data_IF_487011976462
#
_entry.id   IF_487011976462
#
_cell.length_a   1.000
_cell.length_b   1.000
_cell.length_c   1.000
_cell.angle_alpha   90.00
_cell.angle_beta   90.00
_cell.angle_gamma   90.00
#
_symmetry.space_group_name_H-M   'P 1'
#
loop_
_entity.id
_entity.type
_entity.pdbx_description
1 polymer ?
#
# COMPACT_ATOMS: atom_id res chain seq x y z
N UNK A 1 14.45 -34.24 -5.81
CA UNK A 1 14.63 -33.01 -5.75
C UNK A 1 13.14 -33.00 -5.36
N UNK A 2 13.58 -31.83 -3.91
CA UNK A 2 12.15 -31.50 -3.24
C UNK A 2 11.79 -30.68 -3.96
N UNK A 3 10.63 -30.54 -4.38
CA UNK A 3 9.63 -29.31 -5.25
C UNK A 3 9.50 -28.11 -4.07
N UNK A 4 10.05 -27.14 -4.11
CA UNK A 4 10.00 -26.15 -3.21
C UNK A 4 8.26 -25.27 -3.99
N UNK A 5 7.06 -25.35 -2.83
CA UNK A 5 5.84 -24.62 -3.28
C UNK A 5 6.20 -23.41 -2.88
N UNK A 6 5.80 -22.56 -3.76
CA UNK A 6 6.00 -21.11 -3.81
C UNK A 6 4.33 -20.30 -3.43
N UNK A 7 4.41 -19.87 -2.02
CA UNK A 7 3.29 -19.09 -1.66
C UNK A 7 2.48 -18.16 -2.92
N UNK A 8 1.67 -18.72 -3.14
CA UNK A 8 -0.03 -17.58 -4.16
C UNK A 8 -0.18 -16.98 -2.91
N UNK A 9 0.30 -15.88 -2.95
CA UNK A 9 -0.14 -14.17 -2.51
C UNK A 9 -1.24 -13.40 -3.36
N UNK A 10 -2.49 -12.94 -2.87
CA UNK A 10 -3.16 -11.86 -4.00
C UNK A 10 -3.14 -10.83 -3.12
N UNK A 11 -2.80 -9.49 -3.66
CA UNK A 11 -2.72 -8.33 -3.13
C UNK A 11 -4.13 -7.88 -4.13
N UNK A 12 -5.34 -7.33 -3.55
CA UNK A 12 -6.45 -6.46 -3.44
C UNK A 12 -5.98 -5.10 -3.54
N UNK A 13 -6.47 -4.01 -4.67
CA UNK A 13 -6.51 -2.87 -4.84
C UNK A 13 -7.00 -1.78 -5.35
N UNK A 14 -7.53 -0.64 -5.24
CA UNK A 14 -8.44 0.12 -5.91
C UNK A 14 -7.47 0.95 -7.10
N UNK A 15 -8.17 1.80 -7.85
CA UNK A 15 -7.28 3.15 -8.12
C UNK A 15 -6.23 4.01 -7.91
N UNK A 16 -6.20 4.58 -7.06
CA UNK A 16 -5.28 4.92 -5.68
C UNK A 16 -4.74 4.34 -5.29
N UNK A 17 -4.53 3.05 -5.01
CA UNK A 17 -3.63 1.82 -4.48
C UNK A 17 -2.27 1.65 -5.13
N UNK A 18 -2.27 1.37 -6.50
CA UNK A 18 -1.28 1.15 -7.15
C UNK A 18 0.05 1.28 -6.88
N UNK A 19 0.30 2.74 -6.34
CA UNK A 19 1.40 2.93 -5.62
C UNK A 19 2.22 1.94 -4.99
N UNK A 20 1.24 1.96 -3.89
CA UNK A 20 1.18 0.87 -2.38
C UNK A 20 1.64 -0.48 -3.31
N UNK A 21 0.97 -0.89 -3.79
CA UNK A 21 1.08 -2.23 -4.57
C UNK A 21 2.10 -2.53 -5.04
N UNK A 22 2.54 -1.62 -6.17
CA UNK A 22 3.88 -1.61 -6.51
C UNK A 22 5.31 -1.41 -5.56
N UNK A 23 5.27 -0.69 -4.72
CA UNK A 23 5.93 -0.39 -3.27
C UNK A 23 6.30 -1.75 -2.67
N UNK A 24 4.81 -2.30 -1.99
CA UNK A 24 4.87 -3.41 -1.77
C UNK A 24 5.60 -4.49 -2.61
N UNK A 25 5.51 -4.62 -3.75
CA UNK A 25 6.23 -5.82 -4.75
C UNK A 25 7.84 -5.43 -4.86
N UNK A 26 8.24 -4.31 -4.47
CA UNK A 26 9.45 -4.05 -4.54
C UNK A 26 10.15 -3.91 -3.18
N UNK A 27 9.37 -4.08 -1.89
CA UNK A 27 9.66 -4.37 -0.47
C UNK A 27 9.72 -5.67 -0.15
N UNK A 28 8.63 -6.36 -0.48
CA UNK A 28 8.94 -7.72 -0.25
C UNK A 28 10.20 -8.60 -1.39
N UNK A 29 10.34 -7.98 -2.47
CA UNK A 29 11.16 -8.75 -2.91
C UNK A 29 12.41 -8.36 -2.73
N UNK A 30 12.63 -7.42 -1.82
CA UNK A 30 13.82 -7.23 -0.89
C UNK A 30 14.02 -7.64 0.31
N UNK A 31 13.03 -7.95 1.67
CA UNK A 31 12.55 -8.22 2.40
C UNK A 31 12.42 -9.95 2.97
N UNK A 32 12.18 -10.27 1.76
CA UNK A 32 11.25 -11.93 1.98
C UNK A 32 12.38 -12.43 1.08
N UNK A 33 13.38 -13.57 1.65
CA UNK A 33 14.46 -14.00 0.90
C UNK A 33 14.10 -15.58 0.20
N UNK A 34 12.82 -15.84 0.27
CA UNK A 34 12.35 -16.94 -0.70
C UNK A 34 10.93 -16.28 -2.12
N UNK A 35 11.18 -17.12 -2.77
CA UNK A 35 10.53 -16.83 -3.76
C UNK A 35 8.81 -16.64 -3.66
N UNK A 36 8.17 -15.47 -3.99
CA UNK A 36 6.56 -15.39 -3.71
C UNK A 36 6.00 -15.27 -5.12
N UNK A 37 5.06 -15.72 -5.11
CA UNK A 37 4.09 -15.65 -6.33
C UNK A 37 2.55 -14.82 -5.61
N UNK A 38 3.16 -13.00 -6.26
CA UNK A 38 2.09 -12.55 -6.09
C UNK A 38 1.33 -12.08 -7.03
N UNK A 39 0.11 -12.22 -7.23
CA UNK A 39 -1.07 -11.87 -8.09
C UNK A 39 -1.63 -10.34 -7.46
N UNK A 40 -1.90 -9.37 -8.57
CA UNK A 40 -2.23 -8.03 -8.07
C UNK A 40 -3.29 -8.07 -9.41
N UNK A 41 -4.20 -7.76 -8.25
CA UNK A 41 -5.84 -7.51 -8.82
C UNK A 41 -6.71 -6.09 -8.28
N UNK A 42 -6.89 -5.66 -9.76
CA UNK A 42 -7.60 -4.19 -9.24
C UNK A 42 -9.15 -4.58 -9.04
N UNK A 43 -9.29 -4.13 -8.58
CA UNK A 43 -11.07 -4.40 -7.89
C UNK A 43 -11.78 -3.49 -8.97
N UNK A 44 -12.06 -2.70 -9.99
CA UNK A 44 -12.92 -2.36 -10.71
C UNK A 44 -12.66 -3.04 -11.94
N UNK A 45 -11.77 -3.82 -12.27
CA UNK A 45 -11.41 -4.52 -13.11
C UNK A 45 -11.53 -6.24 -12.88
N UNK A 46 -12.63 -6.40 -12.02
CA UNK A 46 -12.72 -7.77 -11.64
C UNK A 46 -13.80 -8.56 -12.41
N UNK A 47 -14.81 -7.26 -13.51
CA UNK A 47 -15.98 -8.07 -13.90
C UNK A 47 -15.79 -9.02 -14.91
N UNK A 48 -14.87 -9.03 -16.01
CA UNK A 48 -14.87 -10.06 -16.91
C UNK A 48 -14.94 -11.47 -16.98
N UNK A 49 -14.23 -11.97 -15.58
CA UNK A 49 -14.19 -13.35 -14.97
C UNK A 49 -14.12 -13.53 -13.79
N UNK A 50 -15.13 -12.63 -12.83
CA UNK A 50 -15.29 -12.96 -11.44
C UNK A 50 -15.71 -14.19 -11.06
N UNK A 51 -16.32 -14.72 -11.14
CA UNK A 51 -16.62 -16.53 -10.92
C UNK A 51 -15.31 -16.96 -11.15
N UNK A 52 -14.82 -16.90 -12.14
CA UNK A 52 -13.66 -18.22 -12.35
C UNK A 52 -12.81 -17.66 -10.95
N UNK A 53 -12.41 -16.07 -11.52
CA UNK A 53 -11.73 -15.69 -10.08
C UNK A 53 -11.82 -16.18 -8.54
N UNK A 54 -13.40 -16.45 -8.44
CA UNK A 54 -13.57 -16.58 -7.36
C UNK A 54 -13.81 -18.52 -6.99
N UNK A 55 -13.91 -19.13 -8.03
CA UNK A 55 -13.22 -20.23 -7.55
C UNK A 55 -12.04 -20.50 -7.28
N UNK A 56 -10.79 -19.52 -8.17
CA UNK A 56 -9.47 -19.79 -8.13
C UNK A 56 -8.94 -19.34 -6.53
N UNK A 57 -9.96 -18.26 -5.53
CA UNK A 57 -9.95 -17.91 -4.38
C UNK A 57 -9.18 -19.34 -3.02
N UNK A 58 -9.47 -20.19 -3.40
CA UNK A 58 -8.82 -21.30 -1.86
C UNK A 58 -7.41 -21.81 -2.62
N UNK A 59 -6.69 -21.27 -3.52
CA UNK A 59 -5.30 -21.98 -3.88
C UNK A 59 -4.35 -20.62 -3.07
N UNK A 60 -5.14 -19.50 -2.47
CA UNK A 60 -4.45 -18.41 -1.86
C UNK A 60 -3.76 -18.79 -0.71
N UNK A 61 -2.48 -18.56 -0.34
CA UNK A 61 -2.27 -18.49 1.28
C UNK A 61 -1.75 -17.64 1.91
N UNK A 62 -2.15 -16.38 1.09
CA UNK A 62 -2.49 -15.03 1.90
C UNK A 62 -3.16 -13.90 0.98
N UNK A 63 -3.84 -12.96 1.66
CA UNK A 63 -5.13 -12.34 1.10
C UNK A 63 -4.45 -10.88 1.71
N UNK A 64 -3.81 -9.99 0.77
CA UNK A 64 -3.96 -8.46 1.43
C UNK A 64 -4.94 -7.69 0.56
N UNK A 65 -5.27 -6.69 1.26
CA UNK A 65 -6.53 -5.68 0.84
C UNK A 65 -5.83 -4.70 1.32
N UNK A 66 -5.53 -3.64 0.42
CA UNK A 66 -5.19 -2.29 0.37
C UNK A 66 -6.14 -1.08 0.66
N UNK A 67 -6.89 -1.16 2.02
CA UNK A 67 -7.88 0.44 2.47
C UNK A 67 -7.41 1.13 2.29
N UNK A 68 -7.57 1.83 0.62
CA UNK A 68 -7.85 3.23 0.74
C UNK A 68 -9.09 3.86 0.52
N UNK A 69 -8.80 5.24 0.39
CA UNK A 69 -10.57 5.70 0.01
C UNK A 69 -10.92 5.32 -1.21
N UNK A 70 -10.31 5.07 -2.81
CA UNK A 70 -11.25 4.42 -3.56
C UNK A 70 -11.69 3.41 -3.33
N UNK A 71 -10.76 2.43 -2.52
CA UNK A 71 -11.18 0.88 -2.07
C UNK A 71 -12.26 0.34 -1.90
N UNK A 72 -12.17 1.77 -0.34
CA UNK A 72 -13.82 2.07 0.64
C UNK A 72 -14.97 2.34 -0.09
N UNK A 73 -14.64 3.17 -0.94
CA UNK A 73 -16.20 3.85 -2.33
C UNK A 73 -16.25 2.54 -3.25
N UNK A 74 -15.33 2.12 -3.74
CA UNK A 74 -15.68 0.89 -4.58
C UNK A 74 -16.35 -0.21 -4.09
N UNK A 75 -15.86 -0.21 -2.82
CA UNK A 75 -17.14 -1.56 -2.00
C UNK A 75 -18.31 -1.35 -1.67
N UNK A 76 -18.71 -0.15 -1.89
CA UNK A 76 -20.00 0.10 -2.07
C UNK A 76 -20.51 0.28 -3.81
N UNK A 77 -20.03 0.33 -4.35
CA UNK A 77 -20.66 0.41 -5.63
C UNK A 77 -20.48 -1.42 -6.15
N UNK A 78 -19.71 -2.15 -5.86
CA UNK A 78 -19.62 -3.45 -6.27
C UNK A 78 -20.08 -4.25 -5.07
N UNK A 79 -20.88 -3.98 -4.05
CA UNK A 79 -21.18 -4.12 -2.98
C UNK A 79 -21.51 -5.90 -2.67
N UNK A 80 -21.98 -6.49 -3.70
CA UNK A 80 -22.19 -7.86 -3.82
C UNK A 80 -21.56 -8.63 -4.34
N UNK A 81 -20.60 -7.86 -5.68
CA UNK A 81 -19.18 -8.71 -5.73
C UNK A 81 -17.95 -8.63 -4.78
N UNK A 82 -18.31 -7.41 -3.71
CA UNK A 82 -17.57 -7.52 -2.98
C UNK A 82 -17.65 -8.61 -1.74
N UNK A 83 -18.97 -8.41 -1.29
CA UNK A 83 -18.84 -9.84 -0.29
C UNK A 83 -18.83 -10.93 -0.22
N UNK A 84 -19.23 -11.10 -1.93
CA UNK A 84 -18.70 -12.99 -2.37
C UNK A 84 -17.17 -12.84 -2.45
N UNK A 85 -16.78 -12.10 -2.98
CA UNK A 85 -14.86 -12.40 -2.51
C UNK A 85 -14.49 -12.58 -1.46
N UNK A 86 -14.93 -11.47 -0.15
CA UNK A 86 -14.75 -11.40 0.90
C UNK A 86 -15.00 -13.13 1.60
N UNK A 87 -16.09 -13.30 0.95
CA UNK A 87 -16.51 -14.71 1.88
C UNK A 87 -15.86 -15.87 1.60
N UNK A 88 -14.97 -16.19 0.62
CA UNK A 88 -14.02 -16.82 -0.36
C UNK A 88 -12.69 -16.69 0.46
N UNK A 89 -12.26 -15.48 0.92
CA UNK A 89 -11.60 -15.17 1.64
C UNK A 89 -11.53 -16.13 2.86
N UNK A 90 -10.57 -16.69 3.45
CA UNK A 90 -10.45 -16.76 5.06
C UNK A 90 -9.75 -15.54 5.85
N UNK A 91 -10.70 -15.39 6.54
CA UNK A 91 -10.04 -14.30 7.25
C UNK A 91 -8.84 -14.16 8.12
N UNK A 92 -8.54 -15.55 8.95
CA UNK A 92 -6.97 -15.96 8.98
C UNK A 92 -6.12 -15.50 8.23
N UNK A 93 -6.47 -15.53 6.92
CA UNK A 93 -5.22 -15.48 5.74
C UNK A 93 -5.69 -13.89 5.29
N UNK A 94 -6.17 -13.02 5.98
CA UNK A 94 -6.37 -11.80 5.00
C UNK A 94 -5.69 -11.24 5.96
N UNK A 95 -5.20 -9.97 5.79
CA UNK A 95 -4.45 -8.59 5.99
C UNK A 95 -4.86 -7.54 5.65
N UNK A 96 -5.30 -6.70 5.99
CA UNK A 96 -6.11 -5.70 5.85
C UNK A 96 -4.87 -4.28 6.10
N UNK A 97 -4.45 -4.11 4.89
CA UNK A 97 -3.66 -2.60 4.98
C UNK A 97 -4.30 -1.25 4.87
N UNK A 98 -4.00 -0.30 5.98
CA UNK A 98 -4.92 0.53 5.85
C UNK A 98 -3.73 1.92 5.16
N UNK A 99 -4.01 2.24 4.51
CA UNK A 99 -3.14 2.92 3.12
C UNK A 99 -3.83 4.46 3.02
N UNK A 100 -3.52 5.50 3.68
CA UNK A 100 -3.92 6.68 3.72
C UNK A 100 -5.33 6.79 4.07
N UNK A 101 -5.84 5.92 4.95
CA UNK A 101 -6.95 6.00 5.60
C UNK A 101 -7.14 5.34 6.96
N UNK A 102 -7.90 5.95 7.77
CA UNK A 102 -7.99 5.50 9.12
C UNK A 102 -8.62 4.13 9.57
N UNK A 103 -8.96 3.45 10.69
CA UNK A 103 -9.80 2.19 11.14
C UNK A 103 -11.28 2.76 11.04
N UNK A 104 -11.43 3.86 11.66
CA UNK A 104 -12.70 5.21 11.71
C UNK A 104 -13.39 5.17 10.76
N UNK A 105 -12.60 5.46 9.60
CA UNK A 105 -12.74 5.20 8.01
C UNK A 105 -13.69 3.93 7.62
N UNK A 106 -13.50 2.61 8.18
CA UNK A 106 -14.10 1.42 7.92
C UNK A 106 -15.65 1.39 8.85
N UNK A 107 -16.23 2.42 8.29
CA UNK A 107 -17.97 2.09 8.89
C UNK A 107 -18.53 0.88 9.01
N UNK A 108 -19.28 0.35 9.61
CA UNK A 108 -20.34 -0.95 9.72
C UNK A 108 -20.91 -1.50 8.31
N UNK A 109 -21.14 -0.73 7.28
CA UNK A 109 -21.03 -1.20 5.71
C UNK A 109 -19.91 -1.75 5.31
N UNK A 110 -18.93 -1.44 5.28
CA UNK A 110 -17.53 -1.66 5.28
C UNK A 110 -17.15 -3.21 5.92
N UNK A 111 -17.45 -2.61 7.40
CA UNK A 111 -17.23 -4.11 7.70
C UNK A 111 -18.53 -5.52 7.62
N UNK A 112 -19.56 -4.83 7.20
CA UNK A 112 -20.27 -6.02 6.50
C UNK A 112 -20.02 -6.45 5.69
N UNK A 113 -19.61 -6.04 4.32
CA UNK A 113 -18.75 -6.30 3.25
C UNK A 113 -17.57 -6.95 3.62
N UNK A 114 -16.76 -6.50 4.22
CA UNK A 114 -15.56 -8.25 4.61
C UNK A 114 -15.78 -8.66 5.49
N UNK A 115 -16.42 -10.20 4.79
CA UNK A 115 -16.56 -11.21 6.29
C UNK A 115 -15.36 -11.76 6.74
N UNK A 116 -15.97 -11.66 8.13
CA UNK A 116 -15.08 -11.62 9.10
C UNK A 116 -14.04 -10.90 9.55
N UNK A 117 -14.43 -9.66 8.74
CA UNK A 117 -13.59 -8.41 9.21
C UNK A 117 -12.53 -8.18 10.43
N UNK A 118 -13.02 -8.87 11.78
CA UNK A 118 -12.89 -8.69 12.98
C UNK A 118 -11.41 -9.83 13.03
N UNK A 119 -11.73 -10.67 12.56
CA UNK A 119 -10.68 -11.54 12.56
C UNK A 119 -9.21 -11.48 11.35
N UNK A 120 -9.33 -10.63 10.65
CA UNK A 120 -8.35 -10.25 9.57
C UNK A 120 -7.30 -9.33 10.61
N UNK A 121 -6.18 -9.57 10.31
CA UNK A 121 -5.52 -8.91 10.77
C UNK A 121 -5.33 -7.69 10.17
N UNK A 122 -4.05 -6.62 11.05
CA UNK A 122 -4.36 -5.44 10.38
C UNK A 122 -2.91 -4.33 10.40
N UNK A 123 -2.61 -3.71 9.58
CA UNK A 123 -1.47 -2.96 9.41
C UNK A 123 -1.56 -1.71 9.09
N UNK A 124 -1.48 -0.31 10.26
CA UNK A 124 -2.02 0.90 9.32
C UNK A 124 -0.78 1.46 9.17
N UNK A 125 -0.59 2.45 8.26
CA UNK A 125 0.68 3.27 7.31
C UNK A 125 0.30 4.54 8.22
N UNK A 126 1.11 4.57 9.24
CA UNK A 126 1.33 5.86 9.96
C UNK A 126 2.12 6.49 9.69
N UNK A 127 2.06 7.88 9.57
CA UNK A 127 2.48 9.17 8.72
C UNK A 127 4.45 9.29 9.21
N UNK A 128 4.73 8.94 10.36
CA UNK A 128 6.39 9.12 11.09
C UNK A 128 7.26 7.39 10.68
N UNK A 129 6.83 6.50 9.81
CA UNK A 129 7.37 5.49 10.41
C UNK A 129 7.27 4.12 9.09
N UNK A 130 7.28 4.43 8.18
CA UNK A 130 6.81 3.69 6.69
C UNK A 130 8.02 2.52 7.10
N UNK A 131 9.21 2.46 7.52
CA UNK A 131 10.14 1.20 7.91
C UNK A 131 9.47 0.46 8.79
N UNK A 132 8.90 0.94 9.78
CA UNK A 132 8.11 -0.01 11.00
C UNK A 132 7.14 -0.44 10.77
N UNK A 133 6.40 0.29 9.36
CA UNK A 133 5.06 -0.13 9.12
C UNK A 133 5.72 -1.45 7.93
N UNK A 134 6.40 -1.14 6.86
CA UNK A 134 7.02 -2.35 6.65
C UNK A 134 7.33 -3.95 6.93
N UNK A 135 8.31 -3.70 7.89
CA UNK A 135 8.57 -4.76 9.38
C UNK A 135 7.49 -5.37 9.61
N UNK A 136 6.16 -4.45 10.22
CA UNK A 136 5.03 -4.81 10.64
C UNK A 136 4.44 -6.01 9.76
N UNK A 137 4.00 -5.39 8.20
CA UNK A 137 3.26 -5.97 7.48
C UNK A 137 4.10 -7.32 7.23
N UNK A 138 5.33 -7.28 6.97
CA UNK A 138 6.19 -8.39 5.99
C UNK A 138 6.06 -9.31 8.02
N UNK A 139 6.07 -9.08 8.53
CA UNK A 139 6.21 -9.53 10.00
C UNK A 139 4.78 -10.40 10.22
N UNK A 140 3.60 -9.43 9.78
CA UNK A 140 2.62 -10.18 9.83
C UNK A 140 2.13 -10.87 8.67
N UNK A 141 2.46 -10.84 7.82
CA UNK A 141 2.76 -11.93 6.81
C UNK A 141 3.12 -13.13 6.42
N UNK A 142 4.25 -12.86 7.00
CA UNK A 142 5.08 -14.14 7.55
C UNK A 142 4.38 -14.78 8.36
N UNK A 143 3.88 -14.65 9.63
CA UNK A 143 2.78 -15.34 10.72
C UNK A 143 1.70 -15.89 9.93
N UNK A 144 0.69 -15.04 8.71
CA UNK A 144 -0.02 -15.38 8.44
C UNK A 144 0.14 -16.92 7.61
N UNK A 145 1.48 -16.84 6.95
CA UNK A 145 2.42 -18.17 5.84
C UNK A 145 2.83 -18.95 7.11
N UNK A 146 3.11 -18.49 8.19
CA UNK A 146 3.87 -19.94 9.25
C UNK A 146 2.62 -20.53 9.93
N UNK A 147 1.21 -19.97 10.32
CA UNK A 147 -0.04 -20.67 10.88
C UNK A 147 -0.25 -21.10 10.36
N UNK A 148 -0.62 -21.34 8.88
CA UNK A 148 -1.33 -22.28 7.91
C UNK A 148 -0.05 -23.22 7.97
N UNK A 149 1.00 -23.18 7.86
CA UNK A 149 2.12 -24.30 8.00
C UNK A 149 2.06 -24.88 6.61
N UNK A 150 2.57 -24.56 5.58
CA UNK A 150 3.00 -24.89 4.25
C UNK A 150 4.03 -26.60 4.89
N UNK A 151 2.91 -26.99 4.60
CA UNK A 151 3.16 -28.57 4.95
C UNK A 151 4.12 -29.42 5.13
N UNK A 152 5.31 -29.13 4.89
CA UNK A 152 6.41 -29.76 4.49
C UNK A 152 7.87 -28.88 4.64
N UNK A 153 8.18 -28.56 6.50
CA UNK A 153 9.42 -28.90 7.06
C UNK A 153 10.24 -27.30 6.06
N UNK A 154 10.23 -26.19 6.59
CA UNK A 154 10.94 -25.24 6.17
C UNK A 154 10.27 -23.62 7.16
N UNK A 155 10.99 -23.40 8.23
CA UNK A 155 10.91 -22.37 9.03
C UNK A 155 10.66 -20.59 8.13
N UNK A 156 9.85 -20.17 8.09
CA UNK A 156 9.97 -18.67 7.33
C UNK A 156 10.64 -18.00 8.34
N UNK A 157 12.07 -18.05 7.62
CA UNK A 157 13.45 -16.97 8.37
C UNK A 157 13.05 -16.08 7.59
N UNK A 158 12.08 -15.04 8.30
CA UNK A 158 12.29 -13.79 8.12
C UNK A 158 14.08 -13.56 8.63
N UNK A 159 14.33 -12.85 7.36
CA UNK A 159 15.89 -12.53 8.08
C UNK A 159 15.91 -11.14 8.13
N UNK A 160 15.65 -10.35 8.72
CA UNK A 160 16.20 -9.41 9.51
C UNK A 160 17.56 -8.88 9.65
N UNK A 161 18.49 -9.84 9.19
CA UNK A 161 20.00 -9.25 9.27
C UNK A 161 20.20 -8.67 8.28
N UNK A 162 19.69 -8.52 6.79
CA UNK A 162 19.96 -7.70 5.51
C UNK A 162 19.53 -6.12 6.01
N UNK A 163 18.83 -6.16 6.98
CA UNK A 163 18.26 -4.85 7.84
C UNK A 163 19.62 -4.16 8.36
N UNK A 164 20.92 -4.38 8.95
CA UNK A 164 21.75 -3.91 9.44
C UNK A 164 22.93 -3.59 8.54
N UNK A 165 22.89 -4.32 7.47
CA UNK A 165 24.06 -4.38 6.59
C UNK A 165 23.46 -3.15 5.65
N UNK A 166 22.21 -2.45 5.08
CA UNK A 166 21.99 -1.81 4.29
C UNK A 166 21.56 -0.27 4.13
N UNK A 167 22.63 0.00 5.66
CA UNK A 167 22.24 1.46 5.99
C UNK A 167 23.20 2.45 5.05
N UNK A 168 23.75 2.01 3.59
CA UNK A 168 24.44 2.80 3.13
C UNK A 168 24.22 2.38 1.43
N UNK A 169 24.16 3.26 0.63
CA UNK A 169 23.81 3.50 -0.78
C UNK A 169 22.13 3.18 -1.50
N UNK A 170 21.23 4.98 -0.98
CA UNK A 170 20.28 4.61 -1.90
C UNK A 170 20.84 5.54 -3.51
N UNK A 171 20.24 5.05 -4.46
CA UNK A 171 20.96 5.74 -5.75
C UNK A 171 19.56 6.97 -5.98
N UNK A 172 20.44 7.69 -6.82
CA UNK A 172 20.36 9.44 -7.30
C UNK A 172 19.36 9.69 -7.83
N UNK A 173 18.28 10.18 -7.98
CA UNK A 173 17.26 10.59 -8.91
C UNK A 173 16.38 10.32 -9.67
N UNK A 174 15.26 10.42 -10.01
CA UNK A 174 14.36 11.16 -11.38
C UNK A 174 12.88 11.58 -10.92
N UNK A 175 12.23 11.90 -11.46
CA UNK A 175 10.97 12.73 -10.78
C UNK A 175 9.84 12.63 -12.09
N UNK A 176 8.51 12.70 -11.24
CA UNK A 176 7.19 12.92 -12.94
C UNK A 176 6.23 13.43 -11.10
N UNK A 177 6.00 14.17 -10.83
CA UNK A 177 4.63 14.38 -9.80
C UNK A 177 3.98 14.72 -10.33
N UNK A 178 2.58 13.58 -9.68
CA UNK A 178 1.11 13.84 -10.57
C UNK A 178 -0.14 13.88 -9.81
N UNK A 179 0.53 14.39 -8.41
CA UNK A 179 -0.60 14.95 -7.35
C UNK A 179 -0.41 15.92 -6.98
N UNK A 180 -1.36 16.73 -7.23
CA UNK A 180 -1.66 18.13 -6.78
C UNK A 180 -2.73 17.89 -5.94
N UNK A 181 -2.80 18.75 -4.35
CA UNK A 181 -3.56 18.53 -3.66
C UNK A 181 -4.18 20.43 -3.46
N UNK A 182 -4.88 20.90 -3.86
CA UNK A 182 -5.12 22.29 -3.98
C UNK A 182 -6.37 22.22 -2.75
N UNK A 183 -6.11 22.99 -1.57
CA UNK A 183 -6.65 23.78 -0.41
C UNK A 183 -7.26 25.46 -1.49
N UNK A 184 -7.77 25.91 -0.84
CA UNK A 184 -8.35 27.51 -1.58
C UNK A 184 -7.13 28.46 -1.47
N UNK A 185 -5.91 28.25 -0.37
CA UNK A 185 -4.89 28.62 0.11
C UNK A 185 -4.00 28.19 -0.36
N UNK A 186 -3.46 27.04 -0.10
CA UNK A 186 -2.30 25.85 -0.07
C UNK A 186 -1.94 24.79 -1.30
N UNK A 187 -1.16 24.72 -1.86
CA UNK A 187 -0.56 23.92 -2.60
C UNK A 187 0.35 22.59 -2.08
N UNK A 188 0.01 21.58 -1.82
CA UNK A 188 0.83 20.17 -1.58
C UNK A 188 1.47 19.81 -2.78
N UNK A 189 2.36 19.19 -2.74
CA UNK A 189 3.25 18.91 -3.46
C UNK A 189 3.67 17.39 -3.07
N UNK A 190 3.45 16.06 -3.78
CA UNK A 190 3.93 14.77 -3.19
C UNK A 190 4.90 14.67 -3.95
N UNK A 191 6.24 14.37 -3.52
CA UNK A 191 7.33 13.94 -4.03
C UNK A 191 7.67 12.54 -4.42
N UNK A 192 7.99 11.85 -5.73
CA UNK A 192 8.72 10.02 -5.92
C UNK A 192 9.93 9.88 -4.77
N UNK A 193 10.52 10.95 -4.26
CA UNK A 193 11.82 10.88 -3.34
C UNK A 193 12.20 11.49 -2.34
N UNK A 194 12.48 11.14 -1.68
CA UNK A 194 13.10 12.18 0.11
C UNK A 194 13.54 13.32 -0.53
N UNK A 195 13.85 14.08 0.10
CA UNK A 195 14.29 15.54 0.37
C UNK A 195 15.28 15.09 1.48
N UNK A 196 16.56 15.43 1.12
CA UNK A 196 17.28 15.72 2.72
C UNK A 196 16.71 16.77 3.00
N UNK A 197 16.95 16.88 4.37
CA UNK A 197 16.95 18.05 5.49
C UNK A 197 17.67 19.25 5.11
N UNK A 198 19.18 19.51 3.94
CA UNK A 198 19.76 19.88 3.92
C UNK A 198 19.43 20.46 2.71
N UNK A 199 18.64 20.07 1.98
CA UNK A 199 18.91 20.04 0.20
C UNK A 199 17.48 21.56 0.38
N UNK A 200 17.79 22.62 -0.21
CA UNK A 200 17.33 23.61 -0.69
C UNK A 200 16.05 23.67 -2.19
N UNK A 201 14.97 24.07 -1.45
CA UNK A 201 13.86 23.75 -2.72
C UNK A 201 13.69 24.91 -2.95
N UNK A 202 13.55 25.69 -3.93
CA UNK A 202 13.37 26.85 -4.83
C UNK A 202 11.53 26.25 -5.66
N UNK A 203 10.56 26.74 -5.49
CA UNK A 203 9.17 27.06 -6.31
C UNK A 203 9.40 28.47 -6.82
N UNK A 204 8.76 28.52 -8.20
CA UNK A 204 8.77 29.73 -8.93
C UNK A 204 7.04 29.27 -9.85
N UNK A 205 6.04 30.17 -9.70
CA UNK A 205 5.05 30.23 -10.57
C UNK A 205 5.30 31.28 -11.88
N UNK A 206 5.21 30.74 -12.74
CA UNK A 206 4.79 31.46 -14.04
C UNK A 206 6.48 32.31 -14.28
N UNK A 207 6.02 33.68 -15.36
CA UNK A 207 6.63 34.31 -16.29
C UNK A 207 7.63 35.51 -14.74
N UNK A 208 6.95 35.49 -13.25
CA UNK A 208 7.45 36.72 -12.60
C UNK A 208 8.84 36.38 -11.89
N UNK A 209 9.24 35.02 -12.10
CA UNK A 209 10.55 34.51 -11.01
C UNK A 209 10.15 35.00 -9.86
N UNK A 210 9.42 34.93 -9.26
CA UNK A 210 8.50 35.00 -7.79
C UNK A 210 8.79 33.97 -7.11
N UNK A 211 10.47 33.86 -5.80
CA UNK A 211 10.34 32.54 -4.77
C UNK A 211 9.38 32.16 -4.22
N UNK A 212 8.63 31.10 -3.90
CA UNK A 212 7.57 31.41 -2.95
C UNK A 212 8.20 30.69 -1.99
N UNK A 213 7.78 30.89 -0.76
CA UNK A 213 8.46 29.97 0.52
C UNK A 213 7.72 28.69 0.66
N UNK A 214 8.58 28.05 0.71
CA UNK A 214 7.92 26.24 0.67
C UNK A 214 8.41 25.91 2.07
N UNK A 215 7.54 25.32 2.46
CA UNK A 215 7.36 24.10 3.82
C UNK A 215 7.74 23.03 3.38
N UNK A 216 8.22 22.57 3.95
CA UNK A 216 8.68 20.91 4.50
C UNK A 216 7.71 20.34 5.24
N UNK A 217 6.75 19.52 5.12
CA UNK A 217 5.73 18.86 5.73
C UNK A 217 6.04 17.42 5.79
N UNK A 218 6.76 16.58 5.26
CA UNK A 218 8.04 15.71 5.69
C UNK A 218 8.84 15.67 4.36
N UNK A 219 9.37 14.68 4.39
CA UNK A 219 10.51 14.13 3.41
C UNK A 219 10.51 14.31 1.95
N UNK A 220 8.52 13.53 1.39
CA UNK A 220 8.37 13.63 0.37
C UNK A 220 7.36 14.46 0.08
N UNK A 221 6.62 15.21 1.04
CA UNK A 221 5.73 16.26 1.08
C UNK A 221 6.42 17.80 1.25
N UNK A 222 5.88 18.47 0.29
CA UNK A 222 6.58 20.25 0.40
C UNK A 222 4.44 21.08 0.15
N UNK A 223 4.43 21.70 0.76
CA UNK A 223 3.70 22.82 0.74
C UNK A 223 3.97 24.09 0.49
N UNK A 224 3.21 25.23 -0.68
CA UNK A 224 3.22 26.74 -0.48
C UNK A 224 2.20 27.30 -0.91
N UNK A 225 1.90 28.58 -0.03
CA UNK A 225 0.78 29.23 -0.24
C UNK A 225 0.96 30.49 -1.77
N UNK A 226 -0.06 29.86 -2.43
CA UNK A 226 -0.28 31.31 -3.61
C UNK A 226 -0.30 32.37 -2.93
N UNK A 227 0.55 33.98 -2.94
CA UNK A 227 0.10 34.71 -2.63
C UNK A 227 -1.02 35.86 -3.08
N UNK A 228 -2.39 35.90 -3.01
CA UNK A 228 -3.44 37.04 -3.33
C UNK A 228 -3.02 38.29 -3.46
N UNK A 229 -2.98 38.57 -4.22
CA UNK A 229 -4.10 38.47 -5.52
C UNK A 229 -3.86 38.05 -7.01
N UNK A 230 -4.00 36.19 -7.20
CA UNK A 230 -3.65 35.73 -8.75
C UNK A 230 -4.94 35.73 -9.25
N UNK A 231 -5.84 36.97 -9.45
CA UNK A 231 -6.80 37.17 -10.08
C UNK A 231 -6.66 38.26 -10.79
N UNK A 232 -6.28 38.18 -11.91
CA UNK A 232 -6.00 39.49 -13.21
C UNK A 232 -6.54 38.99 -14.02
#
# INVERSE_FOLDING_TARGET
MLSFIVPEIIVLFAADGHKWDRYLSEEFAQMIEFPLNIHHKHVEHMDEDFEEFLQSMPKFNAFILLLSRDFLNTMYVLSEKMYSLTKCMNPSKCLLMFCNCLESDVNDIHKSLLYGYRRCHRVVATHNDVKQFMINTVKCLSNILEFHKYKDNRMLKVSTKKYNNFISIAPQFELSTDIIYETKDRIYILLDSAISETQRIHVSIGVTNDILIVHYKNPFTLYFTIPVPWHS
#
